data_IF_905731154832
#
_entry.id   IF_905731154832
#
_cell.length_a   1.000
_cell.length_b   1.000
_cell.length_c   1.000
_cell.angle_alpha   90.00
_cell.angle_beta   90.00
_cell.angle_gamma   90.00
#
_symmetry.space_group_name_H-M   'P 1'
#
loop_
_entity.id
_entity.type
_entity.pdbx_description
1 polymer ?
#
# COMPACT_ATOMS: atom_id res chain seq x y z
N UNK A 1 -14.03 9.53 6.33
CA UNK A 1 -14.12 8.29 5.83
C UNK A 1 -14.59 7.64 4.21
N UNK A 2 -15.35 7.82 3.87
CA UNK A 2 -15.23 7.29 2.42
C UNK A 2 -14.76 8.31 1.54
N UNK A 3 -14.60 9.38 1.95
CA UNK A 3 -13.54 10.48 0.53
C UNK A 3 -11.70 9.61 0.89
N UNK A 4 -11.60 9.35 2.18
CA UNK A 4 -10.21 9.14 3.08
C UNK A 4 -10.48 7.70 1.94
N UNK A 5 -10.95 6.76 2.18
CA UNK A 5 -10.62 5.80 1.35
C UNK A 5 -10.49 5.65 -0.17
N UNK A 6 -10.75 6.65 -1.12
CA UNK A 6 -11.42 6.64 -2.15
C UNK A 6 -9.72 7.15 -2.32
N UNK A 7 -9.72 8.15 -1.56
CA UNK A 7 -8.04 9.18 -2.11
C UNK A 7 -6.87 7.86 -1.70
N UNK A 8 -6.61 7.40 -1.05
CA UNK A 8 -5.71 6.01 -0.47
C UNK A 8 -5.86 4.84 -2.14
N UNK A 9 -7.25 4.77 -2.64
CA UNK A 9 -7.37 4.08 -3.52
C UNK A 9 -7.03 4.40 -4.48
N UNK A 10 -6.94 5.70 -4.91
CA UNK A 10 -6.77 6.53 -6.42
C UNK A 10 -5.25 6.06 -6.31
N UNK A 11 -4.77 6.59 -4.76
CA UNK A 11 -2.93 7.06 -5.07
C UNK A 11 -2.75 5.14 -5.53
N UNK A 12 -3.18 4.66 -4.63
CA UNK A 12 -2.38 3.33 -4.88
C UNK A 12 -2.46 2.99 -5.74
N UNK A 13 -3.58 2.83 -7.06
CA UNK A 13 -4.14 2.74 -8.60
C UNK A 13 -2.36 3.26 -9.36
N UNK A 14 -2.77 5.05 -9.04
CA UNK A 14 -1.43 5.82 -9.94
C UNK A 14 -0.52 5.26 -9.27
N UNK A 15 0.09 4.68 -7.87
CA UNK A 15 1.25 4.53 -7.54
C UNK A 15 1.73 3.50 -8.32
N UNK A 16 0.81 2.08 -8.11
CA UNK A 16 0.95 0.77 -9.15
C UNK A 16 1.23 1.02 -10.97
N UNK A 17 0.27 1.62 -11.60
CA UNK A 17 0.51 1.85 -12.93
C UNK A 17 1.64 3.04 -13.03
N UNK A 18 2.37 3.73 -12.42
CA UNK A 18 3.13 4.44 -12.32
C UNK A 18 4.86 3.46 -12.49
N UNK A 19 4.71 2.73 -11.36
CA UNK A 19 6.01 1.59 -10.69
C UNK A 19 5.79 0.46 -12.32
N UNK A 20 4.59 0.16 -12.64
CA UNK A 20 4.95 -0.81 -14.02
C UNK A 20 5.20 -0.39 -15.11
N UNK A 21 4.40 0.92 -15.63
CA UNK A 21 4.82 2.00 -16.49
C UNK A 21 6.60 2.06 -16.59
N UNK A 22 7.22 2.64 -15.44
CA UNK A 22 9.01 2.79 -15.12
C UNK A 22 9.64 1.21 -15.44
N UNK A 23 9.28 0.23 -14.72
CA UNK A 23 9.48 -1.36 -15.21
C UNK A 23 9.93 -1.50 -16.38
N UNK A 24 8.79 -1.16 -17.37
CA UNK A 24 8.64 -1.19 -18.70
C UNK A 24 9.62 -0.50 -19.43
N UNK A 25 9.38 0.46 -18.91
CA UNK A 25 10.48 1.41 -19.56
C UNK A 25 11.92 1.73 -19.35
N UNK A 26 12.42 0.66 -17.96
CA UNK A 26 13.65 0.62 -17.65
C UNK A 26 13.91 2.25 -16.73
N UNK A 27 13.16 2.86 -16.63
CA UNK A 27 13.60 3.55 -15.65
C UNK A 27 13.74 3.14 -13.96
N UNK A 28 14.89 2.87 -13.76
CA UNK A 28 15.47 2.50 -12.59
C UNK A 28 14.90 3.08 -11.11
N UNK A 29 15.50 4.52 -11.09
CA UNK A 29 15.25 5.68 -10.21
C UNK A 29 13.68 5.55 -9.69
N UNK A 30 12.79 5.82 -10.77
CA UNK A 30 11.18 5.92 -10.43
C UNK A 30 10.38 4.76 -10.03
N UNK A 31 11.31 3.20 -10.80
CA UNK A 31 10.33 2.11 -10.63
C UNK A 31 11.60 1.70 -8.70
N UNK A 32 12.31 1.91 -8.06
CA UNK A 32 12.47 2.09 -6.84
C UNK A 32 11.93 2.82 -6.08
N UNK A 33 11.59 4.07 -6.70
CA UNK A 33 10.79 5.33 -5.66
C UNK A 33 9.42 4.80 -5.43
N UNK A 34 8.37 4.01 -6.26
CA UNK A 34 7.32 3.68 -6.21
C UNK A 34 7.08 2.44 -5.86
N UNK A 35 7.94 1.59 -6.14
CA UNK A 35 8.09 0.39 -5.42
C UNK A 35 8.02 0.77 -4.24
N UNK A 36 8.93 1.41 -3.63
CA UNK A 36 8.85 2.11 -2.28
C UNK A 36 7.69 2.51 -1.43
N UNK A 37 7.10 3.57 -2.05
CA UNK A 37 5.83 3.71 -2.10
C UNK A 37 4.24 2.96 -1.78
N UNK A 38 4.97 1.56 -3.00
CA UNK A 38 3.54 0.57 -2.56
C UNK A 38 4.28 -0.15 -1.25
N UNK A 39 5.65 -0.48 -1.02
CA UNK A 39 6.19 -1.59 -0.15
C UNK A 39 5.48 -0.83 1.59
N UNK A 40 5.89 0.67 1.63
CA UNK A 40 5.20 1.26 2.69
C UNK A 40 3.99 1.03 3.04
N UNK A 41 2.89 1.45 1.94
CA UNK A 41 1.47 1.60 2.04
C UNK A 41 1.20 -0.26 2.41
N UNK A 42 1.32 -1.32 1.74
CA UNK A 42 1.36 -2.63 2.14
C UNK A 42 1.83 -2.80 3.35
N UNK A 43 3.24 -2.54 4.11
CA UNK A 43 3.39 -3.04 5.27
C UNK A 43 2.21 -2.00 6.15
N UNK A 44 2.38 -0.74 6.16
CA UNK A 44 1.09 -0.02 7.07
C UNK A 44 -0.04 -1.43 7.15
N UNK A 45 -0.92 -1.89 6.01
CA UNK A 45 -1.94 -2.47 5.95
C UNK A 45 -1.41 -3.59 6.55
N UNK A 46 -0.74 -4.45 6.39
CA UNK A 46 -0.17 -5.40 6.80
C UNK A 46 0.20 -5.10 8.70
N UNK A 47 0.90 -4.81 8.83
CA UNK A 47 0.70 -3.82 10.36
C UNK A 47 -0.84 -4.02 10.87
N UNK A 48 -1.56 -3.18 10.38
CA UNK A 48 -3.21 -2.89 11.38
C UNK A 48 -3.84 -3.94 10.92
N UNK A 49 -3.71 -4.81 10.17
CA UNK A 49 -4.43 -6.46 9.98
C UNK A 49 -3.79 -7.31 11.08
N UNK A 50 -2.54 -7.21 11.31
CA UNK A 50 -2.28 -8.07 12.57
C UNK A 50 -2.67 -7.79 13.79
N UNK A 51 -2.57 -6.18 13.78
CA UNK A 51 -2.81 -5.70 15.44
C UNK A 51 -4.43 -6.46 15.73
N UNK A 52 -5.68 -5.71 14.65
CA UNK A 52 -6.45 -6.09 14.78
C UNK A 52 -7.20 -7.68 14.51
N UNK A 53 -6.23 -8.41 14.07
CA UNK A 53 -6.50 -10.20 14.13
C UNK A 53 -5.89 -10.32 15.74
N UNK A 54 -4.87 -9.44 16.43
CA UNK A 54 -4.12 -9.67 17.89
C UNK A 54 -5.11 -9.05 19.19
N UNK A 55 -6.01 -8.13 18.48
CA UNK A 55 -7.13 -7.58 19.19
C UNK A 55 -8.36 -8.74 19.13
N UNK A 56 -9.01 -9.12 18.37
CA UNK A 56 -9.75 -9.63 18.12
C UNK A 56 -9.72 -11.32 18.64
N UNK A 57 -8.09 -11.80 18.87
CA UNK A 57 -8.12 -12.66 19.76
C UNK A 57 -8.09 -12.74 20.62
N UNK A 58 -7.53 -11.27 21.61
CA UNK A 58 -7.70 -11.10 22.99
C UNK A 58 -9.21 -10.62 23.57
N UNK A 59 -9.92 -10.57 22.53
CA UNK A 59 -11.56 -10.21 23.25
C UNK A 59 -12.64 -11.71 22.86
N UNK A 60 -12.17 -12.65 22.14
CA UNK A 60 -12.62 -13.84 22.59
C UNK A 60 -12.24 -14.33 23.84
N UNK A 61 -12.83 -13.70 24.85
CA UNK A 61 -13.24 -14.55 26.49
C UNK A 61 -14.39 -14.46 26.51
#
# INVERSE_FOLDING_TARGET
MIQQILFITVETIFETVCFNYSLQQGYYFFTAFFGYLLLRRLWTTYIISRIASAADKSTKK
#
